data_IF_850789236835
#
_entry.id   IF_850789236835
#
_cell.length_a   1.000
_cell.length_b   1.000
_cell.length_c   1.000
_cell.angle_alpha   90.00
_cell.angle_beta   90.00
_cell.angle_gamma   90.00
#
_symmetry.space_group_name_H-M   'P 1'
#
loop_
_entity.id
_entity.type
_entity.pdbx_description
1 polymer ?
#
# COMPACT_ATOMS: atom_id res chain seq x y z
N UNK A 1 -73.06 72.33 19.81
CA UNK A 1 -73.34 71.14 20.96
C UNK A 1 -72.26 70.41 20.28
N UNK A 2 -71.07 70.01 21.70
CA UNK A 2 -69.98 68.78 21.03
C UNK A 2 -69.19 68.61 20.56
N UNK A 3 -67.84 68.71 20.58
CA UNK A 3 -66.58 68.12 21.24
C UNK A 3 -65.81 67.17 20.22
N UNK A 4 -64.56 67.97 20.26
CA UNK A 4 -63.62 66.93 20.87
C UNK A 4 -62.86 66.20 19.15
N UNK A 5 -61.85 65.43 19.60
CA UNK A 5 -60.25 66.07 20.06
C UNK A 5 -59.44 64.97 19.25
N UNK A 6 -58.08 65.70 19.12
CA UNK A 6 -56.59 65.16 19.09
C UNK A 6 -56.74 63.61 18.20
N UNK A 7 -55.35 63.88 17.69
CA UNK A 7 -54.63 62.40 17.33
C UNK A 7 -53.53 62.70 16.73
N UNK A 8 -52.36 62.82 16.90
CA UNK A 8 -50.97 62.91 16.33
C UNK A 8 -50.52 61.52 15.92
N UNK A 9 -49.82 60.97 14.95
CA UNK A 9 -49.11 60.38 14.63
C UNK A 9 -48.27 60.40 13.29
N UNK A 10 -46.92 60.38 13.67
CA UNK A 10 -45.62 59.44 13.08
C UNK A 10 -45.60 60.11 11.32
N UNK A 11 -44.30 60.83 11.18
CA UNK A 11 -43.27 60.06 10.01
C UNK A 11 -43.05 58.83 10.03
N UNK A 12 -43.01 58.71 8.38
CA UNK A 12 -42.10 57.20 7.73
C UNK A 12 -41.52 57.93 6.71
N UNK A 13 -39.88 58.12 6.95
CA UNK A 13 -39.12 58.33 5.52
C UNK A 13 -38.57 56.64 5.26
N UNK A 14 -39.10 56.56 3.80
CA UNK A 14 -38.45 55.00 3.54
C UNK A 14 -37.36 55.29 2.52
N UNK A 15 -35.77 54.93 3.32
CA UNK A 15 -34.65 55.22 2.49
C UNK A 15 -34.27 53.88 1.08
N UNK A 16 -33.62 53.97 0.53
CA UNK A 16 -33.76 53.35 -0.08
C UNK A 16 -32.32 52.08 0.21
N UNK A 17 -32.56 50.39 0.01
CA UNK A 17 -31.70 49.81 0.51
C UNK A 17 -31.42 49.42 -0.76
N UNK A 18 -29.73 49.54 -0.84
CA UNK A 18 -29.02 49.33 -2.27
C UNK A 18 -28.76 47.49 -2.16
N UNK A 19 -28.94 46.78 -2.89
CA UNK A 19 -28.72 44.86 -2.90
C UNK A 19 -27.19 44.85 -3.33
N UNK A 20 -26.57 44.51 -2.26
CA UNK A 20 -25.10 44.17 -1.93
C UNK A 20 -25.08 42.68 -2.23
N UNK A 21 -24.49 42.94 -3.65
CA UNK A 21 -23.52 41.90 -4.48
C UNK A 21 -22.74 41.44 -4.10
N UNK A 22 -22.85 39.99 -3.31
CA UNK A 22 -21.81 39.08 -3.03
C UNK A 22 -21.13 38.19 -3.86
N UNK A 23 -19.57 38.68 -4.62
CA UNK A 23 -19.41 38.07 -5.54
C UNK A 23 -18.63 36.51 -5.02
N UNK A 24 -19.09 35.97 -5.42
CA UNK A 24 -18.56 34.23 -5.08
C UNK A 24 -16.89 34.13 -5.90
N UNK A 25 -16.32 34.58 -4.75
CA UNK A 25 -14.92 34.17 -4.77
C UNK A 25 -14.81 33.05 -5.63
N UNK A 26 -14.40 32.52 -5.92
CA UNK A 26 -14.03 31.01 -6.96
C UNK A 26 -12.77 30.74 -6.16
N UNK A 27 -12.97 29.60 -5.16
CA UNK A 27 -11.64 29.46 -5.08
C UNK A 27 -10.95 28.69 -5.28
N UNK A 28 -10.18 29.48 -6.26
CA UNK A 28 -9.24 28.43 -7.30
C UNK A 28 -8.46 27.69 -6.43
N UNK A 29 -8.69 26.59 -5.90
CA UNK A 29 -7.56 25.74 -5.31
C UNK A 29 -5.82 25.80 -5.95
N UNK A 30 -5.24 26.35 -5.22
CA UNK A 30 -3.83 27.03 -5.29
C UNK A 30 -3.08 25.83 -5.91
N UNK A 31 -2.66 25.11 -7.24
CA UNK A 31 -1.54 24.58 -7.66
C UNK A 31 -0.52 24.45 -7.01
N UNK A 32 -0.02 23.67 -6.39
CA UNK A 32 1.83 23.48 -5.73
C UNK A 32 2.68 24.08 -6.61
N UNK A 33 2.59 24.50 -7.89
CA UNK A 33 3.64 25.33 -8.70
C UNK A 33 4.81 24.08 -8.95
N UNK A 34 4.73 22.94 -8.83
CA UNK A 34 5.35 21.77 -8.77
C UNK A 34 5.41 21.37 -10.18
N UNK A 35 5.79 21.21 -11.07
CA UNK A 35 5.51 20.49 -12.30
C UNK A 35 6.45 19.09 -12.70
N UNK A 36 7.14 19.56 -11.20
CA UNK A 36 8.22 18.28 -11.75
C UNK A 36 8.81 17.98 -10.13
N UNK A 37 8.81 16.75 -9.56
CA UNK A 37 9.81 16.44 -8.62
C UNK A 37 10.91 15.09 -8.60
N UNK A 38 11.91 15.34 -7.93
CA UNK A 38 12.89 14.55 -7.84
C UNK A 38 12.79 13.17 -7.15
N UNK A 39 12.97 11.80 -7.78
CA UNK A 39 13.12 10.88 -6.18
C UNK A 39 14.73 11.01 -6.17
N UNK A 40 15.07 10.86 -5.13
CA UNK A 40 13.86 10.45 -3.74
C UNK A 40 12.89 11.29 -3.87
N UNK A 41 11.54 10.83 -2.97
CA UNK A 41 10.54 11.40 -2.61
C UNK A 41 11.17 12.22 -1.24
N UNK A 42 10.80 13.67 -1.29
CA UNK A 42 10.81 14.36 0.20
C UNK A 42 10.00 13.47 1.71
N UNK A 43 10.08 12.29 1.89
CA UNK A 43 9.37 11.96 3.03
C UNK A 43 9.94 11.96 4.04
N UNK A 44 9.77 11.87 5.42
CA UNK A 44 10.35 12.18 6.85
C UNK A 44 10.70 10.34 7.41
N UNK A 45 12.18 9.99 6.45
CA UNK A 45 12.07 8.64 6.60
C UNK A 45 12.45 8.20 8.00
N UNK A 46 11.61 7.56 8.70
CA UNK A 46 11.87 6.91 9.89
C UNK A 46 13.13 5.98 10.04
N UNK A 47 13.72 5.56 11.49
CA UNK A 47 14.82 5.04 11.54
C UNK A 47 14.34 3.49 11.80
N UNK A 48 15.11 2.13 11.28
CA UNK A 48 14.72 1.26 11.77
C UNK A 48 15.05 1.08 12.92
N UNK A 49 13.95 0.45 13.94
CA UNK A 49 14.47 0.03 15.60
C UNK A 49 15.06 -1.48 15.99
N UNK A 50 15.08 -2.56 14.77
CA UNK A 50 15.90 -3.59 15.09
C UNK A 50 16.59 -3.86 15.15
N UNK A 51 17.61 -3.16 14.84
CA UNK A 51 19.41 -2.76 15.25
C UNK A 51 19.48 -2.27 16.50
N UNK A 52 18.64 -1.37 17.33
CA UNK A 52 18.91 -0.75 18.64
C UNK A 52 19.71 -1.62 19.26
N UNK A 53 20.17 -3.12 20.19
CA UNK A 53 20.31 -3.28 20.58
C UNK A 53 22.09 -3.66 20.32
N UNK A 54 22.11 -3.60 18.69
CA UNK A 54 23.42 -3.51 18.41
C UNK A 54 23.97 -2.57 18.15
N UNK A 55 23.81 -1.43 18.41
CA UNK A 55 24.13 0.13 18.44
C UNK A 55 23.86 0.69 17.09
N UNK A 56 23.19 -0.09 16.31
CA UNK A 56 22.85 0.04 14.80
C UNK A 56 21.66 0.77 14.45
N UNK A 57 21.73 2.12 13.90
CA UNK A 57 20.87 3.11 12.94
C UNK A 57 20.88 3.30 11.75
N UNK A 58 19.90 3.20 11.03
CA UNK A 58 19.61 3.35 9.79
C UNK A 58 18.45 3.63 9.71
N UNK A 59 18.15 4.78 7.86
CA UNK A 59 16.74 5.12 7.86
C UNK A 59 15.43 3.65 7.37
N UNK A 60 14.57 3.96 7.37
CA UNK A 60 13.77 2.99 6.77
C UNK A 60 13.01 3.23 6.31
N UNK A 61 12.49 3.03 5.21
CA UNK A 61 11.52 3.05 4.36
C UNK A 61 11.51 2.26 2.68
N UNK A 62 11.73 0.80 2.80
CA UNK A 62 11.90 0.51 1.12
C UNK A 62 10.35 -0.64 1.23
N UNK A 63 10.61 -1.11 -0.07
CA UNK A 63 9.08 -1.62 -0.82
C UNK A 63 7.47 -0.69 -0.15
N UNK A 64 7.87 0.23 -1.06
CA UNK A 64 6.58 1.04 -1.23
C UNK A 64 5.47 0.32 -1.72
N UNK A 65 4.34 0.61 -0.93
CA UNK A 65 3.22 0.36 -1.49
C UNK A 65 2.28 1.40 -1.61
N UNK A 66 1.65 1.92 -2.75
CA UNK A 66 1.16 3.24 -2.76
C UNK A 66 -0.18 2.86 -3.17
N UNK A 67 -0.98 3.37 -2.85
CA UNK A 67 -3.04 3.34 -3.30
C UNK A 67 -3.49 4.30 -3.78
N UNK A 68 -4.47 4.66 -4.37
CA UNK A 68 -5.34 5.92 -4.71
C UNK A 68 -6.30 5.35 -3.62
N UNK A 69 -6.82 5.83 -2.92
CA UNK A 69 -8.38 5.60 -1.88
C UNK A 69 -9.23 7.01 -1.59
N UNK A 70 -10.20 7.28 -2.72
CA UNK A 70 -11.16 8.34 -2.93
C UNK A 70 -10.42 9.52 -3.66
N UNK A 71 -9.85 9.49 -3.94
CA UNK A 71 -8.62 10.53 -5.00
C UNK A 71 -8.02 11.51 -3.60
N UNK A 72 -7.04 10.14 -2.33
CA UNK A 72 -5.94 10.82 -1.75
C UNK A 72 -5.09 9.49 -1.92
N UNK A 73 -4.14 9.69 -2.29
CA UNK A 73 -2.87 8.82 -2.18
C UNK A 73 -2.57 8.16 -0.70
N UNK A 74 -1.96 6.68 -0.15
CA UNK A 74 -1.78 6.81 0.98
C UNK A 74 -0.34 5.56 0.67
N UNK A 75 0.86 6.01 1.63
CA UNK A 75 1.89 5.50 1.31
C UNK A 75 2.30 4.37 2.27
N UNK A 76 2.79 3.08 2.48
CA UNK A 76 3.08 2.16 3.21
C UNK A 76 4.39 1.71 2.72
N UNK A 77 5.28 1.73 3.78
CA UNK A 77 6.43 1.43 3.77
C UNK A 77 7.12 0.63 4.85
N UNK A 78 8.06 -0.12 4.46
CA UNK A 78 9.13 -1.16 5.88
C UNK A 78 9.25 -0.45 6.56
N UNK A 79 8.85 -0.94 7.88
CA UNK A 79 9.41 -0.41 9.30
C UNK A 79 9.67 1.16 9.67
N UNK A 80 8.04 1.60 8.96
CA UNK A 80 8.16 3.20 9.49
C UNK A 80 7.36 3.78 10.62
N UNK A 81 6.73 2.67 11.50
CA UNK A 81 5.23 2.80 12.85
C UNK A 81 4.02 3.70 11.96
N UNK A 82 4.00 3.68 10.48
CA UNK A 82 2.49 4.21 10.05
C UNK A 82 2.71 4.05 8.75
N UNK A 83 1.89 5.63 8.23
CA UNK A 83 2.11 5.68 6.67
C UNK A 83 2.21 6.88 6.33
N UNK A 84 2.10 7.61 4.84
CA UNK A 84 1.68 8.40 4.89
C UNK A 84 0.33 8.19 3.84
N UNK A 85 -0.07 10.09 3.97
CA UNK A 85 -1.42 10.52 2.50
C UNK A 85 -0.70 11.60 2.22
N UNK A 86 -1.56 11.94 1.05
CA UNK A 86 -1.36 12.84 -0.36
C UNK A 86 -2.18 13.26 -0.69
N UNK A 87 -2.41 14.52 -1.36
CA UNK A 87 -3.42 14.66 -2.72
C UNK A 87 -2.59 14.59 -3.38
N UNK A 88 -1.39 14.89 -3.74
CA UNK A 88 -0.81 14.95 -5.11
C UNK A 88 0.55 14.57 -5.40
N UNK A 89 0.54 13.46 -4.38
CA UNK A 89 1.84 12.24 -4.87
C UNK A 89 2.99 13.10 -4.29
N UNK A 90 2.96 14.28 -3.97
CA UNK A 90 4.24 15.17 -3.46
C UNK A 90 4.71 15.63 -2.13
N UNK A 91 3.21 16.37 -1.84
CA UNK A 91 3.14 16.90 -0.03
C UNK A 91 2.55 15.47 0.36
N UNK A 92 3.64 15.10 1.54
CA UNK A 92 3.47 13.91 1.93
C UNK A 92 3.01 14.42 3.91
N UNK A 93 2.20 13.72 4.32
CA UNK A 93 1.74 13.89 6.23
C UNK A 93 1.06 12.54 6.72
N UNK A 94 2.33 12.42 7.62
CA UNK A 94 2.60 11.17 8.25
C UNK A 94 0.93 11.17 8.93
N UNK A 95 0.45 9.64 8.96
CA UNK A 95 -0.60 8.91 10.08
C UNK A 95 -0.15 8.31 11.27
N UNK A 96 -0.39 8.67 12.31
CA UNK A 96 -0.15 7.44 12.83
C UNK A 96 -1.11 6.88 13.69
N UNK A 97 -1.30 5.27 13.01
CA UNK A 97 -2.20 4.87 13.11
C UNK A 97 -2.74 4.05 14.45
N UNK A 98 -3.86 3.87 14.69
CA UNK A 98 -4.69 3.33 15.99
C UNK A 98 -4.66 1.95 16.05
N UNK A 99 -3.92 1.37 14.89
CA UNK A 99 -3.72 -0.21 15.21
C UNK A 99 -2.61 -0.44 14.05
N UNK A 100 -1.49 -1.06 15.00
CA UNK A 100 -0.55 -1.23 14.22
C UNK A 100 0.37 -2.87 14.50
N UNK A 101 1.15 -3.65 13.62
CA UNK A 101 1.86 -4.81 14.17
C UNK A 101 2.92 -4.38 15.25
N UNK A 102 3.10 -5.03 16.05
CA UNK A 102 3.90 -4.77 16.90
C UNK A 102 4.94 -4.76 16.31
N UNK A 103 5.80 -5.63 15.58
CA UNK A 103 6.62 -5.77 14.90
C UNK A 103 7.00 -4.83 13.67
N UNK A 104 5.82 -3.70 13.71
CA UNK A 104 5.71 -3.26 12.18
C UNK A 104 5.44 -3.25 11.09
N UNK A 105 5.53 -3.24 9.75
CA UNK A 105 4.84 -3.65 8.58
C UNK A 105 6.19 -3.85 7.79
N UNK A 106 6.67 -5.20 7.20
CA UNK A 106 7.09 -5.28 5.82
C UNK A 106 6.87 -5.21 4.83
N UNK A 107 7.68 -4.84 3.76
CA UNK A 107 7.22 -5.11 2.51
C UNK A 107 5.28 -5.76 2.21
N UNK A 108 4.39 -4.36 2.98
CA UNK A 108 3.44 -4.86 3.20
C UNK A 108 2.45 -4.65 1.52
N UNK A 109 1.40 -5.39 1.28
CA UNK A 109 0.10 -5.31 0.67
C UNK A 109 -0.57 -3.96 0.82
N UNK A 110 -1.15 -3.28 -0.09
CA UNK A 110 -2.09 -2.16 -0.19
C UNK A 110 -2.85 -2.61 -0.77
N UNK A 111 -4.46 -2.39 -0.56
CA UNK A 111 -5.21 -2.37 -1.72
C UNK A 111 -6.88 -1.72 -1.15
N UNK A 112 -7.22 -0.61 -2.38
CA UNK A 112 -7.95 0.09 -2.20
C UNK A 112 -9.78 -0.21 -2.68
N UNK A 113 -10.89 -0.90 -2.10
CA UNK A 113 -12.06 -1.10 -2.58
C UNK A 113 -13.61 -0.39 -2.63
N UNK A 114 -14.18 0.13 -3.01
CA UNK A 114 -15.23 0.72 -2.62
C UNK A 114 -14.54 2.11 -1.59
N UNK A 115 -15.35 1.46 -0.50
CA UNK A 115 -14.81 2.68 0.83
C UNK A 115 -13.97 2.18 2.02
N UNK A 116 -13.24 1.05 1.31
CA UNK A 116 -12.34 0.11 2.54
C UNK A 116 -11.03 0.02 1.96
N UNK A 117 -9.93 0.19 2.27
CA UNK A 117 -8.25 -0.22 2.25
C UNK A 117 -7.98 -1.02 2.95
N UNK A 118 -7.58 -1.74 2.57
CA UNK A 118 -6.95 -3.01 3.20
C UNK A 118 -5.38 -3.35 3.17
N UNK A 119 -4.74 -3.61 4.03
CA UNK A 119 -3.52 -4.03 4.70
C UNK A 119 -2.82 -4.97 4.79
N UNK A 120 -1.65 -5.84 4.34
CA UNK A 120 -1.74 -6.73 4.18
C UNK A 120 -0.16 -7.44 4.69
N UNK A 121 0.80 -7.38 5.61
CA UNK A 121 1.91 -7.54 5.85
C UNK A 121 2.49 -8.71 5.09
N UNK A 122 4.24 -8.59 4.92
CA UNK A 122 4.81 -9.88 4.76
C UNK A 122 4.72 -10.99 5.58
N UNK A 123 4.90 -12.15 5.70
CA UNK A 123 4.60 -12.89 6.29
C UNK A 123 5.30 -14.26 5.94
N UNK A 124 5.84 -15.40 6.88
CA UNK A 124 6.16 -16.51 6.99
C UNK A 124 5.44 -17.82 7.78
N UNK A 125 4.53 -17.02 8.30
CA UNK A 125 3.46 -17.13 8.74
C UNK A 125 1.89 -16.76 8.96
N UNK A 126 0.74 -17.56 9.66
CA UNK A 126 -0.55 -16.80 9.46
C UNK A 126 -0.28 -15.02 10.39
N UNK A 127 -0.79 -14.24 9.70
CA UNK A 127 -1.04 -12.76 10.07
C UNK A 127 -2.30 -12.13 9.53
N UNK A 128 -3.38 -11.04 10.79
CA UNK A 128 -4.04 -10.41 10.12
C UNK A 128 -4.03 -9.82 9.05
N UNK A 129 -4.68 -9.85 8.48
CA UNK A 129 -5.17 -8.44 7.23
C UNK A 129 -5.84 -7.47 8.30
N UNK A 130 -5.38 -6.21 7.89
CA UNK A 130 -6.24 -5.04 8.50
C UNK A 130 -6.85 -3.82 7.46
N UNK A 131 -7.63 -3.16 7.95
CA UNK A 131 -8.86 -2.42 7.24
C UNK A 131 -8.72 -1.19 7.70
N UNK A 132 -9.21 -0.09 6.69
CA UNK A 132 -9.72 0.83 7.50
C UNK A 132 -10.94 1.81 6.13
N UNK A 133 -11.85 2.65 6.51
CA UNK A 133 -13.07 3.47 6.10
C UNK A 133 -12.52 4.66 6.61
N UNK A 134 -11.63 4.73 7.06
CA UNK A 134 -11.09 6.36 7.50
C UNK A 134 -9.60 6.35 7.54
N UNK A 135 -8.97 6.37 6.57
CA UNK A 135 -7.59 5.90 6.66
C UNK A 135 -6.77 7.27 6.74
N UNK A 136 -7.26 7.86 6.68
CA UNK A 136 -7.04 9.87 6.83
C UNK A 136 -6.63 9.71 8.34
N UNK A 137 -7.12 9.57 9.10
CA UNK A 137 -7.61 9.92 10.57
C UNK A 137 -6.58 8.81 11.45
N UNK A 138 -5.57 7.54 10.66
CA UNK A 138 -5.35 6.62 11.19
C UNK A 138 -5.85 5.69 12.00
N UNK A 139 -7.46 5.22 11.55
CA UNK A 139 -8.31 4.34 12.36
C UNK A 139 -7.87 2.83 11.42
N UNK A 140 -7.23 2.08 11.70
CA UNK A 140 -7.30 1.09 11.14
C UNK A 140 -7.87 -0.23 12.63
N UNK A 141 -8.37 -1.28 11.74
CA UNK A 141 -9.53 -2.04 12.43
C UNK A 141 -8.84 -4.23 11.85
N UNK A 142 -9.56 -4.77 12.58
CA UNK A 142 -8.93 -5.93 12.09
C UNK A 142 -10.30 -6.60 10.32
N UNK A 143 -9.55 -6.67 9.55
CA UNK A 143 -10.49 -7.40 8.47
C UNK A 143 -10.97 -8.46 8.92
N UNK A 144 -9.75 -9.56 9.48
CA UNK A 144 -9.50 -10.93 10.04
C UNK A 144 -8.48 -11.02 11.12
N UNK A 145 -9.13 -11.55 11.59
CA UNK A 145 -7.82 -11.55 13.57
C UNK A 145 -6.55 -12.71 13.10
N UNK A 146 -6.62 -13.38 11.72
CA UNK A 146 -5.29 -14.25 11.43
C UNK A 146 -6.13 -14.89 10.35
N UNK A 147 -4.97 -15.33 9.54
CA UNK A 147 -5.25 -16.03 7.97
C UNK A 147 -5.04 -17.55 8.27
N UNK A 148 -5.78 -17.75 7.10
CA UNK A 148 -5.60 -19.88 7.60
C UNK A 148 -4.04 -20.00 7.09
N UNK A 149 -3.26 -21.42 7.38
CA UNK A 149 -2.58 -21.45 7.22
C UNK A 149 -2.61 -21.55 5.45
N UNK A 150 -0.88 -21.19 4.85
CA UNK A 150 -0.85 -21.20 3.59
C UNK A 150 -0.90 -22.60 2.89
N UNK A 151 -1.51 -23.26 2.11
CA UNK A 151 -1.87 -24.15 2.05
C UNK A 151 -0.44 -24.74 1.08
N UNK A 152 -0.11 -25.97 1.66
CA UNK A 152 0.82 -26.38 0.86
C UNK A 152 2.29 -25.58 1.11
N UNK A 153 2.24 -24.57 2.03
CA UNK A 153 3.27 -24.16 2.51
C UNK A 153 4.23 -25.30 3.20
N UNK A 154 5.63 -25.01 3.14
CA UNK A 154 6.54 -25.38 4.10
C UNK A 154 6.77 -24.92 5.46
N UNK A 155 7.31 -25.57 6.22
CA UNK A 155 7.26 -24.90 8.00
C UNK A 155 8.59 -23.59 7.36
N UNK A 156 8.38 -22.53 8.27
CA UNK A 156 9.35 -21.37 8.41
C UNK A 156 10.59 -21.78 8.96
N UNK A 157 11.59 -21.18 8.16
CA UNK A 157 13.01 -21.50 8.65
C UNK A 157 13.20 -23.26 7.55
N UNK A 158 12.39 -23.57 6.59
CA UNK A 158 13.31 -24.70 6.07
C UNK A 158 13.92 -24.20 4.69
N UNK A 159 14.07 -23.00 4.48
CA UNK A 159 14.40 -22.64 3.25
C UNK A 159 15.88 -22.40 3.84
N UNK A 160 16.76 -23.44 3.04
CA UNK A 160 18.29 -22.89 3.91
C UNK A 160 18.73 -23.34 2.13
N UNK A 161 19.65 -22.12 2.13
CA UNK A 161 20.74 -21.64 1.06
C UNK A 161 21.34 -22.64 0.74
N UNK A 162 21.38 -22.85 -1.03
CA UNK A 162 22.09 -23.99 -1.66
C UNK A 162 21.40 -25.21 -1.56
N UNK A 163 20.03 -25.41 -0.66
CA UNK A 163 19.20 -26.53 -0.43
C UNK A 163 18.59 -26.97 -1.47
N UNK A 164 18.04 -27.67 -2.32
CA UNK A 164 16.63 -28.21 -3.04
C UNK A 164 15.95 -28.86 -1.71
N UNK A 165 14.95 -27.47 -2.11
CA UNK A 165 13.43 -27.82 -1.82
C UNK A 165 12.13 -28.89 -3.00
N UNK A 166 11.56 -29.21 -2.59
CA UNK A 166 10.93 -30.22 -2.81
C UNK A 166 10.45 -29.51 -4.14
N UNK A 167 10.34 -30.26 -5.10
CA UNK A 167 9.62 -29.72 -6.59
C UNK A 167 8.49 -28.60 -6.24
N UNK A 168 7.46 -30.12 -5.61
CA UNK A 168 6.27 -29.40 -5.26
C UNK A 168 5.97 -28.26 -4.13
N UNK A 169 6.96 -28.07 -3.17
CA UNK A 169 6.79 -26.81 -2.05
C UNK A 169 6.75 -25.47 -2.65
N UNK A 170 5.78 -25.16 -1.68
CA UNK A 170 5.26 -23.54 -1.48
C UNK A 170 6.32 -22.83 -0.60
N UNK A 171 7.14 -21.81 -0.99
CA UNK A 171 7.76 -20.43 0.38
C UNK A 171 6.38 -20.24 1.42
N UNK A 172 7.31 -20.70 2.59
CA UNK A 172 6.50 -20.06 4.33
C UNK A 172 5.91 -18.74 3.67
N UNK A 173 4.58 -18.33 3.76
CA UNK A 173 4.25 -17.49 3.02
C UNK A 173 2.65 -16.50 3.64
N UNK A 174 2.14 -15.72 3.19
CA UNK A 174 3.06 -15.22 2.25
C UNK A 174 3.88 -13.76 2.01
N UNK A 175 4.94 -14.27 1.69
CA UNK A 175 6.21 -13.09 1.78
C UNK A 175 5.86 -12.24 0.59
N UNK A 176 5.94 -10.36 0.81
CA UNK A 176 6.10 -9.49 -0.28
C UNK A 176 4.72 -10.03 -0.80
N UNK A 177 3.65 -9.42 -0.01
CA UNK A 177 2.12 -9.99 -0.88
C UNK A 177 2.02 -8.80 -1.90
N UNK A 178 1.15 -9.25 -3.21
CA UNK A 178 0.29 -7.98 -3.74
C UNK A 178 -1.02 -8.98 -3.39
N UNK A 179 -2.42 -7.96 -2.83
CA UNK A 179 -3.59 -8.10 -3.48
C UNK A 179 -4.18 -7.53 -4.52
N UNK A 180 -4.62 -8.30 -5.53
CA UNK A 180 -5.53 -7.75 -6.56
C UNK A 180 -7.15 -8.34 -6.68
N UNK A 181 -7.81 -7.45 -7.14
CA UNK A 181 -9.28 -7.29 -7.62
C UNK A 181 -9.84 -6.99 -8.22
N UNK A 182 -10.23 -8.13 -9.21
CA UNK A 182 -10.77 -7.77 -11.22
C UNK A 182 -11.83 -7.55 -10.65
N UNK A 183 -12.10 -7.03 -11.89
CA UNK A 183 -13.60 -6.81 -12.39
C UNK A 183 -14.48 -7.48 -12.50
N UNK A 184 -14.36 -8.62 -11.88
CA UNK A 184 -15.53 -10.08 -12.29
C UNK A 184 -15.55 -9.55 -10.26
N UNK A 185 -15.08 -9.39 -9.90
CA UNK A 185 -14.96 -9.39 -8.67
C UNK A 185 -14.11 -10.48 -7.25
N UNK A 186 -13.64 -11.19 -8.14
CA UNK A 186 -12.61 -12.12 -8.02
C UNK A 186 -11.20 -11.56 -7.25
N UNK A 187 -10.81 -12.21 -6.30
CA UNK A 187 -9.72 -11.58 -5.62
C UNK A 187 -8.26 -12.83 -5.31
N UNK A 188 -7.47 -12.25 -5.44
CA UNK A 188 -6.09 -12.69 -5.98
C UNK A 188 -4.97 -12.31 -5.30
N UNK A 189 -4.18 -13.08 -4.56
CA UNK A 189 -2.98 -13.25 -4.26
C UNK A 189 -1.76 -13.48 -4.69
N UNK A 190 -0.73 -12.51 -4.82
CA UNK A 190 0.16 -12.68 -5.58
C UNK A 190 1.55 -12.45 -4.25
N UNK A 191 2.86 -13.31 -4.45
CA UNK A 191 3.66 -13.28 -3.50
C UNK A 191 4.94 -14.15 -4.14
N UNK A 192 6.12 -13.54 -3.03
CA UNK A 192 7.18 -14.22 -3.21
C UNK A 192 8.57 -13.45 -3.47
N UNK A 193 9.42 -13.85 -2.43
CA UNK A 193 10.71 -13.82 -2.50
C UNK A 193 11.51 -14.62 -2.25
N UNK A 194 12.38 -15.24 -2.93
CA UNK A 194 13.28 -16.03 -2.83
C UNK A 194 14.27 -16.18 -3.79
N UNK A 195 15.28 -17.17 -3.66
CA UNK A 195 16.15 -17.63 -4.44
C UNK A 195 16.16 -19.06 -5.22
N UNK A 196 15.20 -19.36 -4.55
CA UNK A 196 14.77 -21.32 -4.67
C UNK A 196 13.38 -21.61 -5.05
N UNK A 197 12.22 -20.20 -4.42
CA UNK A 197 11.16 -20.43 -5.18
C UNK A 197 10.76 -19.13 -6.00
N UNK A 198 9.74 -19.69 -7.01
CA UNK A 198 9.00 -18.56 -8.20
C UNK A 198 8.21 -17.55 -7.04
N UNK A 199 7.68 -16.45 -7.67
CA UNK A 199 6.45 -15.67 -7.73
C UNK A 199 5.06 -16.80 -7.60
N UNK A 200 4.80 -16.45 -6.64
CA UNK A 200 3.23 -17.49 -6.54
C UNK A 200 2.15 -16.74 -6.95
N UNK A 201 0.84 -17.26 -7.37
CA UNK A 201 -0.59 -16.48 -7.49
C UNK A 201 -1.65 -17.63 -6.89
N UNK A 202 -2.64 -17.47 -5.74
CA UNK A 202 -3.56 -18.44 -5.49
C UNK A 202 -4.99 -16.54 -5.48
N UNK A 203 -6.26 -17.84 -5.56
CA UNK A 203 -6.97 -16.91 -5.25
C UNK A 203 -7.84 -17.23 -3.87
N UNK A 204 -8.44 -15.99 -4.08
CA UNK A 204 -9.04 -15.20 -2.26
C UNK A 204 -10.27 -15.68 -2.61
N UNK A 205 -11.14 -16.43 -1.38
CA UNK A 205 -12.62 -16.52 -1.00
C UNK A 205 -12.87 -15.13 0.08
N UNK A 206 -13.62 -14.30 -0.98
CA UNK A 206 -14.36 -13.04 -0.03
C UNK A 206 -15.13 -13.03 1.03
N UNK A 207 -16.05 -14.20 0.45
CA UNK A 207 -17.23 -14.66 1.65
C UNK A 207 -16.21 -15.22 3.13
N UNK A 208 -14.89 -15.18 2.95
CA UNK A 208 -14.34 -15.78 4.17
C UNK A 208 -13.35 -15.11 4.92
N UNK A 209 -13.94 -13.76 4.31
CA UNK A 209 -12.89 -12.78 4.99
C UNK A 209 -11.16 -12.66 4.30
N UNK A 210 -11.02 -13.07 2.61
CA UNK A 210 -9.85 -13.37 1.81
C UNK A 210 -8.68 -13.92 2.23
N UNK A 211 -9.77 -15.35 3.21
CA UNK A 211 -9.01 -16.49 3.41
C UNK A 211 -8.85 -17.78 1.75
N UNK A 212 -7.81 -17.81 1.89
CA UNK A 212 -7.41 -18.81 0.76
C UNK A 212 -8.51 -19.52 0.42
N UNK A 213 -8.86 -19.45 -1.13
CA UNK A 213 -10.27 -20.36 -1.83
C UNK A 213 -9.77 -21.89 -1.38
N UNK A 214 -10.76 -22.41 -1.00
CA UNK A 214 -10.75 -23.81 -0.46
C UNK A 214 -10.08 -25.06 -1.55
N UNK A 215 -9.38 -25.85 -1.32
CA UNK A 215 -8.82 -26.80 -2.84
C UNK A 215 -8.11 -26.03 -3.30
N UNK A 216 -7.57 -24.46 -3.14
CA UNK A 216 -6.71 -23.92 -4.06
C UNK A 216 -5.54 -24.17 -4.43
N UNK A 217 -4.51 -24.26 -4.85
CA UNK A 217 -3.04 -24.72 -4.84
C UNK A 217 -2.05 -23.56 -5.59
N UNK A 218 -1.27 -23.03 -5.22
CA UNK A 218 -0.57 -21.80 -5.45
C UNK A 218 -0.13 -22.34 -7.00
N UNK A 219 -0.29 -21.34 -7.79
CA UNK A 219 0.26 -21.34 -8.86
C UNK A 219 1.82 -20.93 -8.96
N UNK A 220 2.32 -21.28 -9.39
CA UNK A 220 3.92 -21.06 -10.02
C UNK A 220 3.80 -20.38 -10.88
N UNK A 221 4.26 -18.61 -11.16
CA UNK A 221 4.20 -18.31 -11.98
C UNK A 221 5.51 -17.69 -13.08
N UNK A 222 6.43 -17.02 -12.01
CA UNK A 222 7.84 -16.22 -12.43
C UNK A 222 8.94 -16.81 -11.66
N UNK A 223 9.69 -17.33 -12.49
CA UNK A 223 11.26 -17.75 -11.93
C UNK A 223 12.16 -16.66 -12.71
N UNK A 224 13.45 -16.53 -11.96
CA UNK A 224 14.55 -16.18 -12.46
C UNK A 224 15.40 -17.44 -13.75
N UNK A 225 16.17 -16.81 -14.49
CA UNK A 225 16.90 -17.75 -15.45
C UNK A 225 18.17 -16.96 -15.83
N UNK A 226 19.05 -16.59 -14.32
CA UNK A 226 20.29 -15.76 -14.32
C UNK A 226 21.30 -16.63 -15.40
N UNK A 227 21.07 -17.76 -15.81
CA UNK A 227 22.09 -18.02 -16.89
C UNK A 227 21.91 -17.91 -18.21
N UNK A 228 20.45 -17.16 -18.53
CA UNK A 228 20.29 -16.56 -20.02
C UNK A 228 20.27 -15.14 -19.97
N UNK A 229 19.65 -14.50 -18.89
CA UNK A 229 19.15 -13.29 -18.60
C UNK A 229 20.64 -12.65 -17.68
N UNK A 230 21.47 -11.97 -18.11
CA UNK A 230 22.71 -11.30 -17.38
C UNK A 230 22.01 -10.25 -16.53
N UNK A 231 21.19 -9.50 -16.66
CA UNK A 231 20.21 -8.51 -15.73
C UNK A 231 19.59 -9.41 -14.67
N UNK A 232 19.52 -10.33 -14.52
CA UNK A 232 18.89 -11.13 -12.94
C UNK A 232 20.02 -11.75 -12.53
N UNK A 233 21.23 -11.53 -12.79
CA UNK A 233 22.08 -11.60 -11.65
C UNK A 233 22.76 -10.19 -10.33
N UNK A 234 22.97 -10.50 -9.28
CA UNK A 234 23.63 -9.83 -8.55
C UNK A 234 24.92 -9.38 -8.77
N UNK A 235 25.60 -7.84 -8.32
CA UNK A 235 26.68 -7.65 -8.55
C UNK A 235 27.09 -6.65 -9.78
N UNK A 236 28.10 -5.79 -10.00
CA UNK A 236 28.30 -4.70 -10.67
C UNK A 236 28.53 -5.96 -12.06
N UNK A 237 28.26 -5.01 -13.28
CA UNK A 237 28.47 -5.77 -14.86
C UNK A 237 27.61 -7.53 -14.67
N UNK A 238 26.98 -7.56 -13.35
CA UNK A 238 25.68 -8.58 -13.64
C UNK A 238 26.73 -9.89 -13.15
N UNK A 239 27.99 -9.89 -12.64
CA UNK A 239 28.82 -10.57 -12.23
C UNK A 239 29.19 -11.09 -10.85
N UNK A 240 28.26 -11.56 -9.93
CA UNK A 240 28.25 -11.81 -8.74
C UNK A 240 28.06 -12.88 -8.68
N UNK A 241 28.68 -13.96 -7.67
CA UNK A 241 28.16 -15.54 -7.76
C UNK A 241 27.01 -15.20 -6.70
N UNK A 242 26.60 -14.61 -6.11
CA UNK A 242 25.44 -14.74 -5.07
C UNK A 242 24.31 -15.67 -5.73
N UNK A 243 23.70 -16.37 -5.24
CA UNK A 243 22.44 -16.56 -5.88
C UNK A 243 21.64 -15.71 -5.91
N UNK A 244 20.62 -15.23 -7.46
CA UNK A 244 19.74 -14.31 -7.15
C UNK A 244 18.41 -14.56 -6.95
N UNK A 245 17.64 -13.65 -6.51
CA UNK A 245 16.22 -14.13 -5.79
C UNK A 245 15.12 -13.33 -6.49
N UNK A 246 13.99 -13.54 -6.83
CA UNK A 246 12.80 -12.74 -7.28
C UNK A 246 12.19 -12.48 -5.86
N UNK A 247 11.28 -10.99 -6.05
CA UNK A 247 10.63 -10.44 -5.09
C UNK A 247 9.61 -9.47 -5.54
N UNK A 248 9.37 -9.00 -4.37
CA UNK A 248 8.00 -7.56 -4.56
C UNK A 248 7.13 -7.99 -5.31
N UNK A 249 6.39 -9.10 -6.08
CA UNK A 249 4.97 -9.41 -6.64
C UNK A 249 4.22 -7.99 -6.73
N UNK A 250 4.02 -7.48 -8.27
CA UNK A 250 2.64 -6.47 -8.13
C UNK A 250 2.27 -6.68 -9.22
N UNK A 251 0.79 -6.98 -9.11
CA UNK A 251 -0.28 -7.25 -10.14
C UNK A 251 -1.33 -5.77 -10.48
N UNK A 252 -0.58 -5.34 -11.52
CA UNK A 252 -1.97 -3.96 -12.18
C UNK A 252 -2.77 -4.54 -13.46
N UNK A 253 -3.99 -4.43 -13.14
CA UNK A 253 -5.04 -4.48 -14.35
C UNK A 253 -5.08 -2.86 -15.32
N UNK A 254 -4.49 -2.82 -16.51
CA UNK A 254 -4.88 -1.25 -16.71
C UNK A 254 -5.13 -1.49 -18.72
N UNK A 255 -6.39 -0.99 -19.02
CA UNK A 255 -6.77 -1.10 -20.45
C UNK A 255 -7.63 -2.59 -20.56
N UNK A 256 -7.88 -3.23 -19.92
CA UNK A 256 -7.75 -4.87 -20.09
C UNK A 256 -6.97 -5.94 -20.03
N UNK A 257 -5.63 -5.09 -19.84
CA UNK A 257 -4.30 -5.93 -19.97
C UNK A 257 -3.61 -6.12 -18.33
N UNK A 258 -3.29 -7.17 -18.26
CA UNK A 258 -3.24 -7.36 -16.89
C UNK A 258 -1.36 -7.62 -16.69
N UNK A 259 -0.06 -7.05 -15.75
CA UNK A 259 0.77 -6.94 -15.50
C UNK A 259 1.21 -7.33 -14.12
N UNK A 260 1.82 -8.03 -14.36
CA UNK A 260 2.65 -9.29 -13.46
C UNK A 260 4.20 -8.09 -13.26
N UNK A 261 4.52 -7.59 -11.91
CA UNK A 261 5.74 -6.86 -12.14
C UNK A 261 6.49 -7.95 -11.12
N UNK A 262 7.60 -7.76 -11.10
CA UNK A 262 8.57 -8.22 -9.93
C UNK A 262 9.87 -7.77 -9.96
N UNK A 263 10.69 -7.52 -8.11
CA UNK A 263 12.10 -6.46 -8.70
C UNK A 263 12.97 -8.56 -9.03
N UNK A 264 13.81 -8.02 -9.71
CA UNK A 264 14.85 -8.72 -9.98
C UNK A 264 16.13 -8.09 -8.91
N UNK A 265 17.22 -8.78 -9.46
CA UNK A 265 18.46 -8.34 -7.87
C UNK A 265 19.19 -7.20 -9.21
N UNK A 266 19.73 -6.16 -8.42
CA UNK A 266 20.96 -5.58 -9.63
C UNK A 266 20.40 -4.22 -9.69
N UNK A 267 18.96 -3.83 -9.37
CA UNK A 267 18.47 -2.65 -9.73
C UNK A 267 19.20 -1.69 -8.91
N UNK A 268 20.03 -2.13 -7.62
CA UNK A 268 21.07 -1.21 -6.93
C UNK A 268 22.03 -0.75 -7.42
N UNK A 269 22.50 -1.84 -8.73
CA UNK A 269 23.83 -1.13 -9.21
C UNK A 269 23.55 0.24 -10.45
N UNK A 270 24.09 0.40 -10.53
CA UNK A 270 24.51 1.91 -11.63
C UNK A 270 24.58 1.16 -13.26
N UNK A 271 24.46 -0.55 -13.31
CA UNK A 271 24.70 -0.81 -14.56
C UNK A 271 23.84 -1.71 -15.48
N UNK A 272 21.92 -1.16 -14.88
CA UNK A 272 20.64 -1.55 -15.34
C UNK A 272 20.91 -1.12 -17.12
#
# INVERSE_FOLDING_TARGET
MTRAARGAVRRLALATLALASSVHASASAQSSGIRTYTNPIDIEYKYNWEGLNEGVSYRSGADPAVVNHRGEYFLFVTVSGGYWRSRDLVHWQFVVPSRWPFDDVVAPAAISVGDTLLLMQSATAPRPILYSTRPATGQLEFYNRILPQLPYAVAQGSERPGQLVPSDSIQPGPWDPALFRDDDGRWFLYWGSSNVYPIYGIELDPARRLAYKAGARPMKLLSLHPELHGWERFGQDHRDTIRPYVEGAWMTKHAGRYYLQYAAPGTEYNVY
#
